data_IF_327052563092
#
_entry.id   IF_327052563092
#
_cell.length_a   1.000
_cell.length_b   1.000
_cell.length_c   1.000
_cell.angle_alpha   90.00
_cell.angle_beta   90.00
_cell.angle_gamma   90.00
#
_symmetry.space_group_name_H-M   'P 1'
#
loop_
_entity.id
_entity.type
_entity.pdbx_description
1 polymer ?
#
# COMPACT_ATOMS: atom_id res chain seq x y z
N UNK A 1 -8.17 16.10 0.15
CA UNK A 1 -7.40 15.01 1.00
C UNK A 1 -7.31 14.33 -0.20
N UNK A 2 -5.76 13.76 -0.40
CA UNK A 2 -5.31 12.85 -1.21
C UNK A 2 -5.19 11.46 -1.28
N UNK A 3 -5.25 10.69 -2.28
CA UNK A 3 -4.98 9.02 -1.68
C UNK A 3 -3.54 9.06 -1.68
N UNK A 4 -3.03 7.51 -0.68
CA UNK A 4 -1.66 7.26 -0.92
C UNK A 4 -0.83 7.07 -2.08
N UNK A 5 -0.09 7.79 -2.13
CA UNK A 5 0.75 8.07 -3.91
C UNK A 5 1.63 7.02 -4.03
N UNK A 6 1.27 5.47 -4.54
CA UNK A 6 1.93 4.69 -5.03
C UNK A 6 2.90 4.70 -5.86
N UNK A 7 4.61 4.60 -5.90
CA UNK A 7 5.27 4.25 -6.60
C UNK A 7 5.65 2.82 -7.07
N UNK A 8 6.36 3.17 -8.52
CA UNK A 8 7.20 1.53 -8.55
C UNK A 8 8.16 2.03 -9.65
N UNK A 9 8.90 1.51 -9.12
CA UNK A 9 10.48 1.42 -10.12
C UNK A 9 11.16 -0.36 -10.31
N UNK A 10 11.50 0.17 -11.57
CA UNK A 10 12.17 -1.33 -11.84
C UNK A 10 13.75 -1.83 -11.58
N UNK A 11 14.05 -2.79 -10.84
CA UNK A 11 15.68 -3.07 -10.34
C UNK A 11 15.47 -4.24 -11.13
N UNK A 12 16.93 -4.41 -11.50
CA UNK A 12 17.90 -6.05 -12.20
C UNK A 12 17.04 -7.27 -11.57
N UNK A 13 16.43 -7.29 -10.57
CA UNK A 13 15.79 -7.98 -9.83
C UNK A 13 14.48 -8.46 -9.79
N UNK A 14 13.12 -7.50 -10.38
CA UNK A 14 12.04 -7.24 -10.63
C UNK A 14 11.42 -6.11 -10.21
N UNK A 15 10.63 -5.41 -9.86
CA UNK A 15 9.36 -4.43 -9.39
C UNK A 15 9.42 -4.25 -8.11
N UNK A 16 9.74 -2.86 -7.47
CA UNK A 16 9.75 -2.62 -6.24
C UNK A 16 8.76 -1.69 -5.91
N UNK A 17 7.77 -1.61 -4.97
CA UNK A 17 6.97 -0.40 -4.90
C UNK A 17 7.33 0.00 -3.23
N UNK A 18 6.55 1.50 -3.64
CA UNK A 18 7.04 2.35 -2.43
C UNK A 18 5.33 2.77 -2.53
N UNK A 19 5.49 3.89 -1.55
CA UNK A 19 4.19 5.04 -0.93
C UNK A 19 4.64 6.18 -0.31
N UNK A 20 3.58 6.57 -0.40
CA UNK A 20 3.48 7.77 0.57
C UNK A 20 2.39 8.70 1.42
N UNK A 21 2.33 8.86 2.34
CA UNK A 21 0.56 9.58 2.68
C UNK A 21 0.25 10.90 2.08
N UNK A 22 1.29 11.44 1.28
CA UNK A 22 1.09 13.17 0.81
C UNK A 22 2.19 13.35 -0.41
N UNK A 23 1.80 14.22 -1.04
CA UNK A 23 3.04 14.96 -1.53
C UNK A 23 4.46 15.31 -0.73
N UNK A 24 4.33 15.72 -0.32
CA UNK A 24 5.65 16.21 1.43
C UNK A 24 6.30 15.52 2.12
N UNK A 25 5.03 14.02 2.23
CA UNK A 25 5.83 13.42 3.31
C UNK A 25 6.68 11.88 2.75
N UNK A 26 7.59 11.33 3.49
CA UNK A 26 8.37 10.45 3.08
C UNK A 26 7.80 9.33 2.48
N UNK A 27 9.00 8.69 1.21
CA UNK A 27 8.47 7.67 0.40
C UNK A 27 9.13 6.68 0.97
N UNK A 28 8.22 5.37 1.67
CA UNK A 28 8.74 4.65 2.35
C UNK A 28 8.43 3.12 0.79
N UNK A 29 9.55 2.11 1.21
CA UNK A 29 9.08 1.38 0.83
C UNK A 29 7.74 0.21 0.89
N UNK A 30 6.90 -0.22 -0.28
CA UNK A 30 5.09 -0.78 0.17
C UNK A 30 5.88 -2.61 0.75
N UNK A 31 5.74 -2.62 1.95
CA UNK A 31 5.96 -3.35 2.94
C UNK A 31 5.47 -3.84 4.14
N UNK A 32 4.98 -4.74 4.41
CA UNK A 32 4.11 -4.81 5.75
C UNK A 32 4.97 -4.24 7.16
N UNK A 33 6.11 -4.47 7.41
CA UNK A 33 6.90 -3.53 8.51
C UNK A 33 6.64 -2.61 8.67
N UNK A 34 6.78 -1.15 7.22
CA UNK A 34 7.02 -0.12 6.84
C UNK A 34 5.01 0.27 6.87
N UNK A 35 3.61 0.00 6.84
CA UNK A 35 2.95 -0.14 6.54
C UNK A 35 2.40 -0.25 8.29
N UNK A 36 2.66 -1.33 9.25
CA UNK A 36 2.35 -0.86 10.37
C UNK A 36 3.09 -0.26 10.99
N UNK A 37 3.98 0.38 10.92
CA UNK A 37 5.01 1.69 11.41
C UNK A 37 4.10 2.65 11.73
N UNK A 38 3.65 3.14 10.31
CA UNK A 38 2.69 4.18 9.40
C UNK A 38 1.26 4.25 9.96
N UNK A 39 0.67 3.06 9.68
CA UNK A 39 -0.75 2.81 9.84
C UNK A 39 -1.34 2.00 11.05
N UNK A 40 -0.39 1.65 12.09
CA UNK A 40 -1.02 0.95 13.22
C UNK A 40 -2.04 0.73 13.90
N UNK A 41 -2.06 2.43 14.00
CA UNK A 41 -3.17 2.42 14.89
C UNK A 41 -4.55 2.36 13.90
N UNK A 42 -4.46 2.44 12.49
CA UNK A 42 -5.78 1.83 11.71
C UNK A 42 -6.19 0.38 11.49
N UNK A 43 -6.93 0.22 12.53
CA UNK A 43 -6.42 -1.54 12.62
C UNK A 43 -7.77 -2.18 11.56
N UNK A 44 -8.64 -1.60 11.00
CA UNK A 44 -8.82 -1.52 10.10
C UNK A 44 -8.78 -1.84 8.88
N UNK A 45 -7.76 -1.00 8.38
CA UNK A 45 -6.65 -0.53 7.27
C UNK A 45 -5.52 -2.08 7.38
N UNK A 46 -5.10 -2.03 8.24
CA UNK A 46 -4.00 -3.24 8.94
C UNK A 46 -5.09 -4.84 8.90
N UNK A 47 -6.31 -4.89 8.93
CA UNK A 47 -6.70 -6.23 8.60
C UNK A 47 -6.72 -6.59 7.65
N UNK A 48 -7.14 -5.84 6.55
CA UNK A 48 -7.32 -5.60 4.98
C UNK A 48 -6.08 -5.89 4.23
N UNK A 49 -4.99 -5.08 4.87
CA UNK A 49 -3.43 -5.43 4.32
C UNK A 49 -3.51 -6.75 4.68
N UNK A 50 -3.19 -7.38 5.91
CA UNK A 50 -3.12 -8.56 6.50
C UNK A 50 -3.80 -9.62 5.47
N UNK A 51 -5.21 -9.20 5.24
CA UNK A 51 -6.05 -10.44 3.91
C UNK A 51 -5.06 -10.68 2.59
N UNK A 52 -4.77 -9.42 2.53
CA UNK A 52 -4.39 -8.75 1.02
C UNK A 52 -2.98 -10.20 0.72
N UNK A 53 -2.00 -9.73 2.04
CA UNK A 53 -0.83 -10.46 2.40
C UNK A 53 -0.64 -11.88 1.99
N UNK A 54 -1.82 -12.81 2.46
CA UNK A 54 -2.21 -13.93 2.56
C UNK A 54 -2.53 -14.66 1.06
N UNK A 55 -3.36 -13.98 0.12
CA UNK A 55 -3.17 -14.39 -1.22
C UNK A 55 -2.47 -14.40 -2.25
N UNK A 56 -1.96 -14.93 -3.28
CA UNK A 56 -1.45 -15.69 -4.39
C UNK A 56 -0.36 -14.53 -5.03
N UNK A 57 -0.86 -12.76 -4.76
CA UNK A 57 -1.04 -11.87 -5.27
C UNK A 57 -0.29 -10.96 -4.20
N UNK A 58 -0.52 -11.08 -3.06
CA UNK A 58 0.78 -10.23 -2.34
C UNK A 58 0.36 -8.73 -2.27
N UNK A 59 1.36 -8.27 -1.63
CA UNK A 59 1.41 -6.55 -1.09
C UNK A 59 1.97 -5.95 -2.26
N UNK A 60 2.02 -6.49 -3.20
CA UNK A 60 2.83 -5.93 -4.69
C UNK A 60 2.31 -6.06 -5.85
N UNK A 61 0.42 -7.43 -5.89
CA UNK A 61 0.26 -7.00 -6.89
C UNK A 61 0.01 -6.01 -7.96
N UNK A 62 0.01 -5.90 -8.90
CA UNK A 62 -1.23 -4.95 -9.95
C UNK A 62 -2.60 -5.57 -9.62
N UNK A 63 -3.56 -4.88 -9.05
CA UNK A 63 -4.65 -5.52 -9.26
C UNK A 63 -4.53 -5.43 -10.88
N UNK A 64 -5.19 -6.35 -11.63
CA UNK A 64 -5.52 -6.21 -12.99
C UNK A 64 -6.24 -5.17 -13.60
N UNK A 65 -7.26 -4.30 -12.72
CA UNK A 65 -7.76 -2.60 -12.87
C UNK A 65 -6.59 -1.53 -13.01
N UNK A 66 -5.86 -2.09 -12.76
CA UNK A 66 -4.66 -0.32 -12.07
C UNK A 66 -4.92 0.35 -10.92
N UNK A 67 -5.91 -0.01 -10.25
CA UNK A 67 -5.81 0.56 -8.84
C UNK A 67 -4.94 -0.66 -8.00
N UNK A 68 -4.00 -0.12 -7.67
CA UNK A 68 -3.58 -1.07 -6.55
C UNK A 68 -4.06 -1.09 -5.32
N UNK A 69 -4.43 -2.32 -5.41
CA UNK A 69 -5.49 -2.73 -4.08
C UNK A 69 -5.12 -2.13 -2.85
N UNK A 70 -4.09 -2.07 -2.68
CA UNK A 70 -4.15 -1.03 -1.44
C UNK A 70 -4.61 0.47 -1.31
N UNK A 71 -4.42 1.51 -2.51
CA UNK A 71 -5.22 2.74 -2.14
C UNK A 71 -7.08 2.24 -2.09
N UNK A 72 -7.16 1.51 -2.24
CA UNK A 72 -8.56 0.86 -2.35
C UNK A 72 -9.26 1.16 -1.00
N UNK A 73 -8.11 0.31 -0.48
CA UNK A 73 -8.32 0.01 1.33
C UNK A 73 -8.11 1.14 2.29
N UNK A 74 -7.23 1.86 1.81
CA UNK A 74 -7.31 3.22 2.43
C UNK A 74 -8.16 3.87 2.38
N UNK A 75 -8.93 4.03 1.01
CA UNK A 75 -9.71 5.04 0.49
C UNK A 75 -10.87 4.45 1.53
N UNK A 76 -11.54 3.12 1.67
CA UNK A 76 -12.60 2.51 2.17
C UNK A 76 -12.41 2.60 4.13
N UNK A 77 -11.14 2.37 3.95
CA UNK A 77 -10.63 2.32 6.36
C UNK A 77 -10.14 3.50 6.45
N UNK A 78 -9.74 4.28 5.74
CA UNK A 78 -9.32 5.69 6.48
C UNK A 78 -9.82 6.75 6.15
N UNK A 79 -10.15 6.94 4.98
CA UNK A 79 -10.80 7.74 4.05
C UNK A 79 -12.37 8.14 4.71
N UNK A 80 -12.96 7.41 4.53
CA UNK A 80 -14.71 7.16 4.65
C UNK A 80 -15.07 8.55 3.79
#
# INVERSE_FOLDING_TARGET
MGDIIIYSSVFWGGSEYFYSKDLSASIHRLNINNLTKDFGDNTEFMVAIKKLKSGADGLSAHDKKGHFTINTIYTETIKK
#
